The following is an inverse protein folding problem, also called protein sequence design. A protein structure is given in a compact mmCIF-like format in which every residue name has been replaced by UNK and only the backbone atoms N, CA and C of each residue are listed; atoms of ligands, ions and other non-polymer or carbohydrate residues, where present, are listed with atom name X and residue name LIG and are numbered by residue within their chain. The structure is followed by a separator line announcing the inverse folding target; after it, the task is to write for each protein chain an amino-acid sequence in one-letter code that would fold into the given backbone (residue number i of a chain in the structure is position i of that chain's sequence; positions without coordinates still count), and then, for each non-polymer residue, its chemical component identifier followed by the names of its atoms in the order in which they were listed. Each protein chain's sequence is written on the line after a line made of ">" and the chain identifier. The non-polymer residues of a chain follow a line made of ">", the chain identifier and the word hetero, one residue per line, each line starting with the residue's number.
data_IF_936408947380
#
_entry.id   IF_936408947380
#
_cell.length_a   1.000
_cell.length_b   1.000
_cell.length_c   1.000
_cell.angle_alpha   90.00
_cell.angle_beta   90.00
_cell.angle_gamma   90.00
#
_symmetry.space_group_name_H-M   'P 1'
#
loop_
_entity.id
_entity.type
_entity.pdbx_description
1 polymer ?
#
# COMPACT_ATOMS: atom_id res chain seq x y z
N UNK A 1 30.86 -11.48 -3.68
CA UNK A 1 31.38 -10.43 -4.88
C UNK A 1 32.27 -10.21 -3.41
N UNK A 2 33.60 -9.44 -4.19
CA UNK A 2 35.09 -8.73 -3.54
C UNK A 2 34.47 -7.35 -3.23
N UNK A 3 34.44 -6.89 -1.92
CA UNK A 3 34.67 -5.71 -1.92
C UNK A 3 36.25 -5.53 -1.67
N UNK A 4 36.52 -3.84 -1.66
CA UNK A 4 37.93 -3.40 -2.24
C UNK A 4 38.49 -2.03 -1.65
N UNK A 5 39.21 -2.14 -0.89
CA UNK A 5 39.53 -0.34 -0.26
C UNK A 5 39.18 0.30 -1.61
N UNK A 6 39.26 -0.03 -2.73
CA UNK A 6 39.00 1.41 -3.74
C UNK A 6 37.75 1.32 -4.09
N UNK A 7 36.72 0.52 -4.00
CA UNK A 7 35.20 0.68 -4.08
C UNK A 7 34.88 1.15 -3.16
N UNK A 8 35.22 1.15 -1.72
CA UNK A 8 34.58 1.63 -0.69
C UNK A 8 34.81 2.50 -0.46
N UNK A 9 36.28 3.39 -0.63
CA UNK A 9 36.63 4.81 -0.72
C UNK A 9 35.91 5.97 -1.56
N UNK A 10 35.53 4.61 -3.32
CA UNK A 10 34.60 5.25 -3.75
C UNK A 10 33.22 6.12 -3.25
N UNK A 11 32.95 5.28 -2.95
CA UNK A 11 31.38 5.53 -2.10
C UNK A 11 31.40 6.66 -0.97
N UNK A 12 32.22 7.01 -0.76
CA UNK A 12 32.34 8.46 0.22
C UNK A 12 31.42 8.00 1.89
N UNK A 13 32.25 6.82 2.06
CA UNK A 13 31.59 6.27 3.80
C UNK A 13 32.43 6.99 5.02
N UNK A 14 31.53 7.15 5.98
CA UNK A 14 31.40 7.36 6.89
C UNK A 14 33.00 7.23 7.62
N UNK A 15 33.75 8.45 8.27
CA UNK A 15 35.04 8.04 9.04
C UNK A 15 35.06 6.99 9.63
N UNK A 16 34.19 6.52 10.37
CA UNK A 16 34.18 5.46 11.21
C UNK A 16 34.02 4.15 10.89
N UNK A 17 33.09 3.76 9.62
CA UNK A 17 32.74 3.32 9.16
C UNK A 17 34.19 2.54 7.99
N UNK A 18 34.53 3.58 7.98
CA UNK A 18 35.88 3.32 6.88
C UNK A 18 37.29 2.68 7.52
N UNK A 19 37.07 3.34 8.65
CA UNK A 19 38.36 2.77 9.72
C UNK A 19 38.12 1.23 10.20
N UNK A 20 37.04 0.77 10.35
CA UNK A 20 36.59 -0.42 10.86
C UNK A 20 37.24 -1.05 9.56
N UNK A 21 36.57 -0.97 8.39
CA UNK A 21 36.69 -1.87 7.20
C UNK A 21 38.39 -2.36 6.74
N UNK A 22 38.81 -1.04 7.22
CA UNK A 22 39.97 -1.21 7.27
C UNK A 22 41.04 -2.10 8.18
N UNK A 23 40.88 -2.06 9.58
CA UNK A 23 41.20 -2.89 10.64
C UNK A 23 41.15 -4.29 10.85
N UNK A 24 39.66 -4.43 10.31
CA UNK A 24 39.61 -5.69 10.47
C UNK A 24 39.04 -6.41 9.72
N UNK A 25 39.41 -5.96 8.12
CA UNK A 25 39.17 -6.87 7.02
C UNK A 25 40.28 -6.56 5.95
N UNK A 26 41.64 -5.37 6.97
CA UNK A 26 42.47 -5.32 6.19
C UNK A 26 42.21 -4.97 4.43
N UNK A 27 40.92 -4.27 4.52
CA UNK A 27 40.52 -3.61 3.34
C UNK A 27 39.98 -4.26 2.37
N UNK A 28 40.08 -5.07 2.53
CA UNK A 28 39.39 -6.85 1.47
C UNK A 28 38.66 -7.59 1.70
N UNK A 29 37.27 -7.98 1.36
CA UNK A 29 36.54 -9.13 2.03
C UNK A 29 35.10 -9.86 0.99
N UNK A 30 34.87 -10.69 1.45
CA UNK A 30 33.56 -10.97 0.34
C UNK A 30 32.71 -10.05 1.32
N UNK A 31 31.39 -9.79 0.25
CA UNK A 31 31.01 -8.61 0.35
C UNK A 31 29.48 -9.32 1.78
N UNK A 32 29.29 -10.59 1.77
CA UNK A 32 28.45 -11.08 2.40
C UNK A 32 28.87 -11.17 3.94
N UNK A 33 30.10 -11.90 3.63
CA UNK A 33 31.12 -11.62 5.51
C UNK A 33 31.10 -10.53 5.51
N UNK A 34 31.45 -9.62 4.96
CA UNK A 34 31.68 -8.06 5.49
C UNK A 34 30.52 -7.82 6.38
N UNK A 35 28.56 -7.47 5.56
CA UNK A 35 27.73 -7.12 6.16
C UNK A 35 27.17 -8.07 7.31
N UNK A 36 27.82 -9.64 7.40
CA UNK A 36 27.85 -10.16 8.94
C UNK A 36 28.69 -9.95 9.90
N UNK A 37 29.92 -9.24 9.74
CA UNK A 37 30.83 -8.56 10.43
C UNK A 37 30.52 -7.70 10.94
N UNK A 38 29.52 -6.49 10.23
CA UNK A 38 28.87 -5.10 10.62
C UNK A 38 27.87 -5.44 11.29
N UNK A 39 27.34 -6.36 11.28
CA UNK A 39 25.92 -6.80 12.22
C UNK A 39 26.30 -7.55 13.58
N UNK A 40 27.32 -8.12 13.55
CA UNK A 40 28.35 -8.77 14.79
C UNK A 40 28.81 -7.96 15.37
N UNK A 41 29.08 -6.86 15.11
CA UNK A 41 29.87 -5.67 16.28
C UNK A 41 28.67 -5.01 15.56
N UNK A 42 27.28 -4.87 16.12
CA UNK A 42 26.21 -3.86 16.03
C UNK A 42 26.10 -2.11 15.11
N UNK A 43 27.06 -2.97 14.91
CA UNK A 43 26.97 -1.58 13.41
C UNK A 43 26.01 -2.12 12.07
N UNK A 44 24.75 -2.13 12.47
CA UNK A 44 23.83 -2.53 11.28
C UNK A 44 23.36 -1.48 10.29
N UNK A 45 23.42 -0.19 10.84
CA UNK A 45 23.41 0.72 10.03
C UNK A 45 24.53 1.33 9.11
N UNK A 46 25.56 0.73 8.95
CA UNK A 46 26.61 0.77 7.93
C UNK A 46 27.00 -0.32 7.49
N UNK A 47 25.75 -1.50 7.92
CA UNK A 47 25.53 -2.65 6.96
C UNK A 47 24.68 -2.17 5.88
N UNK A 48 23.29 -1.67 6.30
CA UNK A 48 22.26 -1.19 5.47
C UNK A 48 22.71 -0.12 4.59
N UNK A 49 23.46 0.73 4.83
CA UNK A 49 24.99 1.66 3.65
C UNK A 49 25.08 0.99 3.05
N UNK A 50 26.16 0.13 2.95
CA UNK A 50 26.94 -0.79 2.31
C UNK A 50 26.01 -0.83 0.99
N UNK A 51 24.76 -1.58 1.62
CA UNK A 51 23.72 -2.50 0.93
C UNK A 51 23.36 -1.55 -0.21
N UNK A 52 22.87 -0.46 0.73
CA UNK A 52 22.51 0.81 -0.50
C UNK A 52 23.04 1.33 -1.44
N UNK A 53 24.58 1.23 -0.70
CA UNK A 53 25.60 1.66 -2.16
C UNK A 53 26.31 0.99 -3.35
N UNK A 54 26.35 -0.51 -3.14
CA UNK A 54 26.90 -1.82 -3.68
C UNK A 54 25.60 -2.18 -4.47
N UNK A 55 24.30 -2.51 -3.83
CA UNK A 55 23.17 -2.87 -4.41
C UNK A 55 22.85 -4.53 -4.24
N UNK A 56 21.74 -5.28 -4.51
CA UNK A 56 21.89 -6.48 -4.10
C UNK A 56 22.20 -7.27 -4.81
N UNK A 57 22.44 -9.17 -4.62
CA UNK A 57 23.21 -9.73 -5.33
C UNK A 57 21.68 -10.77 -5.52
N UNK A 58 22.36 -11.64 -6.30
CA UNK A 58 21.53 -13.19 -6.49
C UNK A 58 21.38 -14.21 -5.73
N UNK A 59 22.37 -13.95 -4.76
CA UNK A 59 22.51 -14.81 -3.88
C UNK A 59 21.29 -15.61 -3.17
N UNK A 60 20.74 -16.65 -2.79
CA UNK A 60 19.77 -16.74 -1.98
C UNK A 60 19.99 -17.78 -0.61
N UNK A 61 19.31 -16.83 0.28
CA UNK A 61 20.07 -18.06 1.91
C UNK A 61 18.39 -18.31 1.73
N UNK A 62 18.31 -19.71 2.43
CA UNK A 62 17.35 -20.13 2.62
C UNK A 62 17.73 -20.68 4.72
N UNK A 63 16.55 -20.65 5.35
CA UNK A 63 16.59 -21.03 6.64
C UNK A 63 15.63 -21.40 7.32
N UNK A 64 15.74 -22.54 8.18
CA UNK A 64 14.32 -22.85 8.85
C UNK A 64 13.76 -21.87 9.55
N UNK A 65 14.38 -21.16 10.24
CA UNK A 65 13.92 -20.21 11.18
C UNK A 65 14.84 -19.00 11.38
N UNK A 66 14.41 -17.90 11.64
CA UNK A 66 15.44 -16.66 12.03
C UNK A 66 15.13 -16.17 12.80
N UNK A 67 16.15 -16.33 14.15
CA UNK A 67 15.85 -15.64 15.40
C UNK A 67 17.56 -14.96 15.96
N UNK A 68 17.71 -13.84 15.77
CA UNK A 68 18.75 -12.94 15.80
C UNK A 68 18.20 -11.06 16.24
N UNK A 69 19.37 -10.69 16.62
CA UNK A 69 19.94 -8.99 16.81
C UNK A 69 19.11 -8.71 15.94
N UNK A 70 19.82 -8.71 14.53
CA UNK A 70 19.48 -7.99 13.26
C UNK A 70 20.07 -9.12 12.01
N UNK A 71 19.24 -8.89 11.13
CA UNK A 71 20.04 -9.47 9.51
C UNK A 71 20.49 -8.71 8.19
N UNK A 72 21.38 -8.84 8.17
CA UNK A 72 21.39 -7.94 6.49
C UNK A 72 21.98 -8.75 5.11
N UNK A 73 20.92 -9.18 4.40
CA UNK A 73 21.58 -10.27 3.57
C UNK A 73 21.62 -9.28 2.29
N UNK A 74 22.48 -9.31 1.16
CA UNK A 74 22.49 -9.02 0.26
C UNK A 74 21.31 -9.47 -1.29
N UNK A 75 21.16 -10.62 -1.17
CA UNK A 75 20.03 -11.40 -2.06
C UNK A 75 18.60 -11.35 -1.32
N UNK A 76 18.01 -12.69 -1.70
CA UNK A 76 16.78 -13.18 -1.35
C UNK A 76 17.04 -13.82 -0.34
N UNK A 77 16.06 -13.48 0.71
CA UNK A 77 15.97 -14.22 2.26
C UNK A 77 14.72 -15.16 1.85
N UNK A 78 15.17 -16.61 2.05
CA UNK A 78 13.76 -17.35 2.23
C UNK A 78 13.68 -18.29 3.69
N UNK A 79 12.92 -18.22 4.49
CA UNK A 79 12.82 -18.20 5.26
C UNK A 79 11.44 -19.54 5.64
N UNK A 80 12.09 -21.08 6.32
CA UNK A 80 10.04 -21.45 5.95
C UNK A 80 9.62 -21.29 6.99
N UNK A 81 9.89 -21.13 8.43
CA UNK A 81 8.95 -20.99 9.25
C UNK A 81 8.82 -19.69 9.69
N UNK A 82 9.13 -18.73 10.71
CA UNK A 82 9.23 -16.95 10.99
C UNK A 82 10.60 -16.74 11.14
N UNK A 83 10.29 -14.94 11.05
CA UNK A 83 11.39 -14.45 11.43
C UNK A 83 11.18 -13.55 12.30
N UNK A 84 11.95 -13.65 13.61
CA UNK A 84 11.96 -12.59 14.38
C UNK A 84 13.43 -12.21 14.93
N UNK A 85 13.07 -10.77 14.62
CA UNK A 85 14.63 -9.78 14.97
C UNK A 85 14.39 -8.87 15.60
N UNK A 86 15.41 -8.52 16.99
CA UNK A 86 14.92 -7.50 17.67
C UNK A 86 15.23 -5.80 17.07
N UNK A 87 15.69 -6.19 15.92
CA UNK A 87 16.08 -4.40 15.35
C UNK A 87 15.78 -4.87 14.24
N UNK A 88 16.50 -4.76 13.07
CA UNK A 88 16.83 -4.86 11.47
C UNK A 88 16.40 -6.46 11.04
N UNK A 89 15.46 -6.42 9.83
CA UNK A 89 15.39 -7.46 8.75
C UNK A 89 15.66 -6.75 7.50
N UNK A 90 16.64 -6.68 6.80
CA UNK A 90 17.18 -6.06 5.58
C UNK A 90 17.66 -7.78 4.66
N UNK A 91 16.72 -7.50 3.40
CA UNK A 91 16.96 -8.40 2.62
C UNK A 91 17.19 -7.43 0.95
N UNK A 92 18.16 -7.35 0.37
CA UNK A 92 18.86 -6.43 -0.85
C UNK A 92 17.74 -6.60 -1.90
N UNK A 93 16.78 -8.17 -2.10
CA UNK A 93 16.03 -8.46 -3.05
C UNK A 93 14.59 -8.60 -2.56
N UNK A 94 14.80 -9.93 -2.41
CA UNK A 94 13.20 -10.40 -1.69
C UNK A 94 13.39 -11.04 0.04
N UNK A 95 12.13 -10.64 1.02
CA UNK A 95 12.26 -11.54 1.68
C UNK A 95 10.77 -12.66 1.51
N UNK A 96 11.10 -13.68 1.89
CA UNK A 96 10.21 -14.90 1.80
C UNK A 96 10.20 -15.48 2.71
N UNK A 97 8.59 -15.60 3.58
CA UNK A 97 8.55 -16.40 4.45
C UNK A 97 7.10 -17.28 5.40
N UNK A 98 7.46 -18.48 5.23
CA UNK A 98 6.35 -19.18 5.15
C UNK A 98 5.69 -19.21 6.72
N UNK A 99 5.92 -18.07 7.74
CA UNK A 99 5.47 -17.59 8.53
C UNK A 99 5.58 -16.29 8.89
N UNK A 100 5.17 -15.83 9.64
CA UNK A 100 5.30 -14.57 9.78
C UNK A 100 6.52 -13.72 10.27
N UNK A 101 6.87 -12.29 10.08
CA UNK A 101 7.96 -11.77 10.30
C UNK A 101 7.52 -10.42 11.35
N UNK A 102 8.62 -10.22 12.44
CA UNK A 102 8.54 -9.63 13.59
C UNK A 102 9.97 -8.95 13.66
N UNK A 103 9.85 -8.05 13.28
CA UNK A 103 11.25 -7.28 13.90
C UNK A 103 11.17 -5.60 14.95
N UNK A 104 11.79 -5.53 15.75
CA UNK A 104 11.62 -4.52 16.34
C UNK A 104 11.70 -2.59 16.03
N UNK A 105 12.46 -2.92 14.80
CA UNK A 105 12.54 -1.83 14.32
C UNK A 105 12.30 -1.40 12.48
N UNK A 106 12.64 -2.54 11.93
CA UNK A 106 12.56 -1.95 10.70
C UNK A 106 12.63 -3.55 9.50
N UNK A 107 11.59 -3.59 8.85
CA UNK A 107 11.62 -4.63 7.58
C UNK A 107 11.73 -4.06 6.48
N UNK A 108 13.03 -4.31 5.80
CA UNK A 108 13.01 -3.98 4.44
C UNK A 108 13.26 -4.88 3.63
N UNK A 109 13.39 -4.63 2.08
CA UNK A 109 13.57 -5.27 1.10
C UNK A 109 13.53 -4.64 0.06
N UNK A 110 14.78 -5.16 -1.18
CA UNK A 110 15.00 -4.02 -2.45
C UNK A 110 13.82 -4.20 -3.21
N UNK A 111 12.87 -5.24 -3.18
CA UNK A 111 11.98 -6.04 -3.97
C UNK A 111 10.69 -6.50 -3.23
N UNK A 112 10.47 -7.80 -3.46
CA UNK A 112 9.08 -7.75 -2.22
C UNK A 112 9.38 -8.41 -1.05
N UNK A 113 7.99 -8.45 -0.41
CA UNK A 113 7.92 -8.78 0.93
C UNK A 113 6.83 -9.94 0.80
N UNK A 114 6.87 -11.00 0.94
CA UNK A 114 6.00 -11.75 0.89
C UNK A 114 6.02 -13.09 2.46
N UNK A 115 4.48 -12.79 3.44
CA UNK A 115 4.51 -13.79 4.33
C UNK A 115 3.50 -14.46 4.54
N UNK A 116 3.59 -15.79 5.32
CA UNK A 116 2.33 -16.96 5.36
C UNK A 116 1.99 -16.57 6.90
N UNK A 117 2.19 -16.02 7.77
CA UNK A 117 1.10 -14.98 8.48
C UNK A 117 1.16 -13.29 8.72
N UNK A 118 1.24 -12.86 10.10
CA UNK A 118 1.54 -11.37 10.46
C UNK A 118 2.93 -10.92 10.14
N UNK A 119 2.67 -9.55 9.43
CA UNK A 119 4.44 -9.10 9.22
C UNK A 119 3.99 -7.34 10.40
N UNK A 120 5.13 -7.83 11.03
CA UNK A 120 4.98 -6.59 12.33
C UNK A 120 6.32 -5.96 12.52
N UNK A 121 6.07 -5.02 12.62
CA UNK A 121 7.64 -3.65 12.86
C UNK A 121 7.24 -2.87 13.57
N UNK A 122 8.04 -3.03 14.70
CA UNK A 122 8.44 -1.39 15.37
C UNK A 122 8.47 -0.45 15.19
N UNK A 123 9.19 -0.36 14.15
CA UNK A 123 9.39 0.78 13.54
C UNK A 123 8.74 0.78 11.88
N UNK A 124 9.54 0.94 11.09
CA UNK A 124 9.28 1.12 9.42
C UNK A 124 9.07 -0.39 8.59
N UNK A 125 8.10 -0.47 7.76
CA UNK A 125 8.33 -1.07 6.77
C UNK A 125 8.63 -0.44 5.23
N UNK A 126 9.19 -0.99 4.32
CA UNK A 126 9.88 -0.62 3.27
C UNK A 126 10.08 -1.87 2.08
N UNK A 127 9.40 -1.93 0.77
CA UNK A 127 9.51 -2.51 0.17
C UNK A 127 10.02 -1.91 -1.47
N UNK A 128 10.86 -2.06 -2.66
CA UNK A 128 11.13 -1.82 -3.55
C UNK A 128 10.04 -2.69 -4.53
N UNK A 129 9.34 -3.68 -4.45
CA UNK A 129 8.24 -4.19 -4.98
C UNK A 129 6.86 -4.42 -4.04
N UNK A 130 6.24 -5.74 -4.52
CA UNK A 130 5.12 -5.65 -3.69
C UNK A 130 5.08 -6.53 -2.27
N UNK A 131 4.25 -5.89 -1.00
CA UNK A 131 4.30 -6.86 0.17
C UNK A 131 2.79 -7.33 0.10
N UNK A 132 2.90 -8.72 0.94
CA UNK A 132 1.84 -9.76 0.87
C UNK A 132 1.96 -10.32 2.22
N UNK A 133 0.71 -10.18 2.96
CA UNK A 133 0.63 -11.13 4.12
C UNK A 133 -0.50 -11.84 4.43
N UNK A 134 -0.23 -13.23 4.57
CA UNK A 134 -1.45 -13.92 4.57
C UNK A 134 -2.61 -13.55 5.66
N UNK A 135 -1.72 -12.93 6.87
CA UNK A 135 -2.72 -12.13 8.03
C UNK A 135 -2.49 -10.83 8.22
N UNK A 136 -2.60 -10.03 8.80
CA UNK A 136 -2.28 -8.92 8.91
C UNK A 136 -0.88 -7.88 8.83
N UNK A 137 -1.00 -6.84 8.39
CA UNK A 137 0.34 -6.27 8.86
C UNK A 137 0.17 -4.97 9.34
N UNK A 138 1.14 -5.09 10.90
CA UNK A 138 1.25 -4.15 12.02
C UNK A 138 2.46 -2.98 11.63
N UNK A 139 2.79 -1.83 11.54
CA UNK A 139 3.37 -1.38 11.49
C UNK A 139 3.54 0.18 12.15
N UNK A 140 4.21 0.48 12.95
CA UNK A 140 4.25 0.98 14.53
C UNK A 140 4.66 2.82 13.79
N UNK A 141 5.31 2.94 12.27
CA UNK A 141 5.85 4.12 12.26
C UNK A 141 5.06 3.97 10.51
N UNK A 142 5.70 4.62 9.44
CA UNK A 142 5.30 4.20 8.09
C UNK A 142 5.71 2.84 7.37
N UNK A 143 4.87 2.84 6.46
CA UNK A 143 4.57 1.85 5.86
C UNK A 143 5.13 2.19 3.90
N UNK A 144 5.93 2.11 3.22
CA UNK A 144 6.20 2.40 2.24
C UNK A 144 6.53 1.05 0.75
N UNK A 145 5.55 1.32 -0.25
CA UNK A 145 5.44 0.45 -1.10
C UNK A 145 5.63 0.42 -2.29
N UNK A 146 6.80 0.12 -3.06
CA UNK A 146 6.71 0.50 -4.87
C UNK A 146 5.77 -0.10 -5.71
N UNK A 147 5.33 -1.06 -5.13
CA UNK A 147 4.46 -2.00 -5.59
C UNK A 147 2.95 -2.10 -4.87
N UNK A 148 2.29 -3.45 -5.04
CA UNK A 148 1.39 -3.43 -4.47
C UNK A 148 1.19 -3.88 -2.74
N UNK A 149 -0.05 -3.70 -2.46
CA UNK A 149 -0.01 -4.49 -0.76
C UNK A 149 -0.95 -5.25 -0.66
N UNK A 150 -0.90 -6.10 -0.31
CA UNK A 150 -2.04 -7.15 -0.29
C UNK A 150 -2.14 -7.89 1.29
N UNK A 151 -3.17 -7.43 2.31
CA UNK A 151 -2.98 -8.29 3.52
C UNK A 151 -4.57 -9.03 3.70
N UNK A 152 -5.19 -10.34 4.24
CA UNK A 152 -6.05 -11.21 4.29
C UNK A 152 -6.83 -10.28 5.29
N UNK A 153 -6.27 -9.88 6.67
CA UNK A 153 -6.76 -9.22 7.86
C UNK A 153 -6.51 -7.74 7.36
N UNK A 154 -6.01 -7.10 8.82
CA UNK A 154 -6.14 -5.58 8.72
C UNK A 154 -4.70 -5.33 8.32
N UNK A 155 -4.25 -4.06 7.55
CA UNK A 155 -3.24 -3.16 7.26
C UNK A 155 -3.47 -1.61 8.21
N UNK A 156 -2.54 -1.98 9.30
CA UNK A 156 -2.24 -0.77 10.41
C UNK A 156 -1.01 -0.15 9.99
N UNK A 157 -0.73 1.21 10.14
CA UNK A 157 0.26 2.05 10.37
C UNK A 157 0.00 3.02 11.07
N UNK A 158 1.08 2.84 12.29
CA UNK A 158 1.42 4.57 13.09
C UNK A 158 1.55 5.81 12.54
N UNK A 159 1.54 5.79 11.35
CA UNK A 159 2.57 7.07 10.49
C UNK A 159 1.56 6.84 9.46
N UNK A 160 2.55 7.26 8.62
CA UNK A 160 1.68 7.43 6.85
C UNK A 160 1.63 5.54 6.10
N UNK A 161 0.91 5.89 5.25
CA UNK A 161 0.88 4.42 4.71
C UNK A 161 1.46 4.96 3.10
N UNK A 162 1.94 4.50 2.31
CA UNK A 162 2.56 5.11 0.67
C UNK A 162 2.66 3.58 0.17
N UNK A 163 1.74 3.55 -1.14
CA UNK A 163 1.50 2.66 -1.96
C UNK A 163 1.73 2.91 -3.21
N UNK A 164 2.18 2.83 -4.07
CA UNK A 164 2.51 2.97 -5.75
C UNK A 164 1.48 2.44 -6.71
N UNK A 165 1.22 0.81 -5.95
CA UNK A 165 -0.16 -0.23 -6.74
C UNK A 165 -1.17 0.60 -5.78
N UNK A 166 -1.94 -1.02 -5.93
CA UNK A 166 -3.16 -1.24 -5.07
C UNK A 166 -2.68 -1.14 -3.53
N UNK A 167 -3.81 -1.23 -2.58
CA UNK A 167 -3.79 -1.10 -0.90
C UNK A 167 -4.46 -2.46 -1.28
N UNK A 168 -5.00 -3.55 -0.80
CA UNK A 168 -5.86 -4.58 -0.33
C UNK A 168 -6.14 -5.00 1.23
N UNK A 169 -6.83 -5.02 1.77
CA UNK A 169 -6.93 -4.98 3.13
C UNK A 169 -8.69 -6.26 3.29
N UNK A 170 -8.30 -7.40 3.59
CA UNK A 170 -9.49 -8.09 3.38
C UNK A 170 -10.41 -7.99 4.98
N UNK A 171 -10.14 -7.29 5.87
CA UNK A 171 -10.75 -6.61 6.78
C UNK A 171 -10.28 -5.02 6.68
N UNK A 172 -9.46 -4.42 7.55
CA UNK A 172 -9.81 -2.77 7.88
C UNK A 172 -8.15 -2.17 7.69
N UNK A 173 -8.24 -1.04 7.02
CA UNK A 173 -7.34 0.07 6.41
C UNK A 173 -7.04 1.30 7.71
N UNK A 174 -6.55 1.13 8.71
CA UNK A 174 -6.54 2.41 9.21
C UNK A 174 -4.90 2.79 9.58
N UNK A 175 -5.11 4.20 9.59
CA UNK A 175 -3.36 5.14 9.56
C UNK A 175 -3.69 6.44 10.51
N UNK A 176 -2.52 6.02 11.29
CA UNK A 176 -2.45 7.66 12.21
C UNK A 176 -2.00 8.77 11.55
N UNK A 177 -1.44 8.82 10.33
CA UNK A 177 -1.24 9.35 9.29
C UNK A 177 -2.23 9.67 7.76
N UNK A 178 -0.99 9.85 6.88
CA UNK A 178 -2.01 9.82 5.71
C UNK A 178 -2.07 8.47 5.10
N UNK A 179 -2.85 8.14 4.48
CA UNK A 179 -2.82 7.27 2.98
C UNK A 179 -2.66 7.74 1.93
N UNK A 180 -1.76 7.61 1.04
CA UNK A 180 -1.41 7.88 -0.26
C UNK A 180 -1.19 6.24 -1.32
N UNK A 181 -2.31 6.29 -1.91
CA UNK A 181 -2.31 5.03 -2.84
C UNK A 181 -2.40 5.27 -4.15
N UNK A 182 -1.24 4.97 -4.89
CA UNK A 182 -1.04 5.36 -6.30
C UNK A 182 -2.28 5.12 -7.63
N UNK A 183 -2.83 3.84 -7.09
CA UNK A 183 -3.86 3.21 -7.58
C UNK A 183 -5.13 2.74 -6.70
N UNK A 184 -5.62 2.13 -6.57
CA UNK A 184 -7.01 1.82 -6.08
C UNK A 184 -6.67 1.11 -4.73
N UNK A 185 -8.12 1.81 -3.47
CA UNK A 185 -7.79 0.62 -2.29
C UNK A 185 -9.34 0.05 -2.39
N UNK A 186 -9.26 -1.12 -1.25
CA UNK A 186 -9.93 -1.87 -1.24
C UNK A 186 -9.85 -2.36 0.08
N UNK A 187 -10.88 -2.34 0.67
CA UNK A 187 -11.46 -3.00 2.20
C UNK A 187 -12.06 -3.95 2.31
N UNK A 188 -12.04 -4.96 2.84
CA UNK A 188 -13.41 -5.73 3.39
C UNK A 188 -14.31 -5.11 4.53
N UNK A 189 -13.51 -4.12 5.19
CA UNK A 189 -14.32 -3.43 6.79
C UNK A 189 -14.21 -1.70 6.09
N UNK A 190 -13.75 -1.42 6.92
CA UNK A 190 -13.03 0.03 6.39
C UNK A 190 -11.84 0.60 6.03
N UNK A 191 -11.90 2.04 5.83
CA UNK A 191 -10.64 2.72 5.54
C UNK A 191 -10.73 3.89 6.24
N UNK A 192 -9.63 4.05 7.21
CA UNK A 192 -9.45 5.17 8.04
C UNK A 192 -8.06 5.61 8.11
N UNK A 193 -8.06 7.10 8.23
CA UNK A 193 -6.99 8.05 8.25
C UNK A 193 -6.74 9.45 8.97
N UNK A 194 -6.29 9.35 9.90
CA UNK A 194 -5.93 10.65 10.58
C UNK A 194 -5.86 12.01 10.26
N UNK A 195 -5.50 11.73 8.58
CA UNK A 195 -4.71 12.73 8.04
C UNK A 195 -5.68 12.67 6.46
N UNK A 196 -4.94 13.37 5.49
CA UNK A 196 -5.30 13.23 4.33
C UNK A 196 -5.27 11.46 3.89
N UNK A 197 -6.54 11.20 2.91
CA UNK A 197 -6.48 10.05 1.93
C UNK A 197 -6.80 10.13 0.69
N UNK A 198 -5.73 10.00 -0.15
CA UNK A 198 -5.78 10.22 -1.61
C UNK A 198 -5.19 8.56 -2.25
N UNK A 199 -6.09 8.16 -2.91
CA UNK A 199 -6.07 7.06 -4.15
C UNK A 199 -6.44 7.97 -5.85
N UNK A 200 -5.07 7.12 -6.53
CA UNK A 200 -4.85 7.76 -7.91
C UNK A 200 -6.38 6.78 -8.66
N UNK A 201 -6.92 5.80 -8.51
CA UNK A 201 -8.13 5.57 -8.68
C UNK A 201 -9.26 5.08 -7.73
N UNK A 202 -9.84 4.59 -7.56
CA UNK A 202 -11.14 4.80 -6.75
C UNK A 202 -11.03 3.78 -5.08
N UNK A 203 -11.67 3.95 -4.11
CA UNK A 203 -11.59 3.82 -3.09
C UNK A 203 -13.02 2.62 -2.68
N UNK A 204 -12.99 1.27 -2.23
CA UNK A 204 -13.64 0.78 -1.74
C UNK A 204 -13.82 0.20 -0.61
N UNK A 205 -15.04 0.58 0.23
CA UNK A 205 -15.01 -0.15 1.48
C UNK A 205 -16.06 -0.65 2.03
N UNK A 206 -16.02 -2.36 2.36
CA UNK A 206 -17.38 -2.89 3.03
C UNK A 206 -18.03 -2.14 4.20
N UNK A 207 -17.18 -1.29 5.09
CA UNK A 207 -17.92 -0.24 6.12
C UNK A 207 -17.45 0.81 5.65
N UNK A 208 -16.96 1.55 6.69
CA UNK A 208 -16.77 3.40 6.01
C UNK A 208 -15.77 3.62 5.87
N UNK A 209 -15.88 5.14 5.31
CA UNK A 209 -14.36 5.78 4.45
C UNK A 209 -14.21 7.03 5.46
N UNK A 210 -13.55 7.51 6.45
CA UNK A 210 -13.24 8.13 7.46
C UNK A 210 -11.63 8.53 7.12
N UNK A 211 -11.77 10.13 6.71
CA UNK A 211 -10.74 10.95 6.67
C UNK A 211 -10.34 12.04 7.48
N UNK A 212 -9.48 12.11 8.28
CA UNK A 212 -8.90 13.65 9.43
C UNK A 212 -8.82 14.86 8.69
N UNK A 213 -8.89 14.41 7.75
CA UNK A 213 -8.34 15.81 6.32
C UNK A 213 -9.54 15.81 4.84
N UNK A 214 -8.74 16.32 3.73
CA UNK A 214 -9.40 15.90 2.67
C UNK A 214 -9.19 14.39 2.04
N UNK A 215 -10.51 14.27 1.33
CA UNK A 215 -10.64 12.56 1.01
C UNK A 215 -10.46 12.57 -0.80
N UNK A 216 -9.76 12.67 -1.73
CA UNK A 216 -9.44 12.53 -2.65
C UNK A 216 -9.03 11.16 -3.25
N UNK A 217 -10.19 10.87 -4.72
CA UNK A 217 -9.77 9.35 -5.37
C UNK A 217 -10.09 10.23 -7.22
N UNK A 218 -9.15 9.47 -7.67
CA UNK A 218 -9.31 9.51 -9.24
C UNK A 218 -10.11 9.63 -9.93
N UNK A 219 -11.14 8.23 -9.16
CA UNK A 219 -12.33 7.40 -10.15
C UNK A 219 -13.41 7.36 -9.02
N UNK A 220 -14.46 6.51 -8.75
CA UNK A 220 -15.59 6.66 -7.45
C UNK A 220 -14.93 6.24 -5.74
N UNK A 221 -15.88 6.92 -5.11
CA UNK A 221 -15.77 6.13 -3.58
C UNK A 221 -17.01 5.31 -3.66
N UNK A 222 -16.85 3.95 -2.95
CA UNK A 222 -18.29 3.61 -2.77
C UNK A 222 -17.44 2.90 -0.85
N UNK A 223 -18.59 3.10 -0.57
CA UNK A 223 -18.69 2.65 1.17
C UNK A 223 -20.26 1.81 1.63
N UNK A 224 -19.78 0.99 2.52
CA UNK A 224 -20.87 0.30 2.43
C UNK A 224 -21.77 0.77 4.07
N UNK A 225 -21.19 1.90 4.75
CA UNK A 225 -21.80 2.60 5.36
C UNK A 225 -21.65 3.93 4.90
N UNK A 226 -20.60 4.90 5.73
CA UNK A 226 -20.36 5.72 5.76
C UNK A 226 -19.63 6.84 5.01
N UNK A 227 -19.65 7.55 4.19
CA UNK A 227 -18.34 8.18 3.61
C UNK A 227 -18.36 9.85 4.63
N UNK A 228 -17.09 10.04 5.39
CA UNK A 228 -16.95 11.31 6.26
C UNK A 228 -15.56 11.78 5.73
N UNK A 229 -15.15 12.84 5.61
CA UNK A 229 -14.36 13.68 5.86
C UNK A 229 -13.90 15.02 6.88
N UNK A 230 -13.06 15.29 7.37
CA UNK A 230 -13.13 16.53 7.73
C UNK A 230 -12.74 17.70 7.40
N UNK A 231 -12.57 17.39 6.03
CA UNK A 231 -11.92 18.19 4.50
C UNK A 231 -13.00 18.08 3.55
N UNK A 232 -12.59 18.44 2.27
CA UNK A 232 -13.47 18.08 1.06
C UNK A 232 -13.27 16.65 0.81
N UNK A 233 -14.53 16.19 0.23
CA UNK A 233 -14.58 15.18 -0.49
C UNK A 233 -14.73 15.07 -1.94
N UNK A 234 -13.65 14.83 -2.46
CA UNK A 234 -13.46 14.62 -4.36
C UNK A 234 -13.26 13.13 -4.93
N UNK A 235 -14.54 13.17 -6.00
CA UNK A 235 -14.12 11.91 -6.80
C UNK A 235 -14.26 12.17 -8.29
N UNK A 236 -13.29 11.35 -8.62
CA UNK A 236 -13.50 12.12 -10.55
C UNK A 236 -14.85 11.66 -10.77
N UNK A 237 -14.96 10.38 -10.61
CA UNK A 237 -16.58 9.70 -10.59
C UNK A 237 -17.89 10.08 -9.86
N UNK A 238 -18.28 8.68 -9.40
CA UNK A 238 -19.16 9.07 -8.37
C UNK A 238 -18.97 8.67 -6.70
N UNK A 239 -19.50 8.93 -6.17
CA UNK A 239 -19.17 8.78 -4.58
C UNK A 239 -20.83 8.13 -4.38
N UNK A 240 -21.13 6.59 -3.29
CA UNK A 240 -21.95 5.86 -3.31
C UNK A 240 -21.58 5.57 -1.45
N UNK A 241 -22.61 5.67 -0.90
CA UNK A 241 -22.81 5.74 0.76
C UNK A 241 -23.83 4.71 1.17
N UNK A 242 -23.85 3.52 1.67
CA UNK A 242 -25.63 3.13 2.40
C UNK A 242 -25.39 4.45 3.07
N UNK A 243 -24.78 4.62 3.97
CA UNK A 243 -25.48 5.84 5.35
C UNK A 243 -25.05 7.09 4.47
N UNK A 244 -24.45 8.12 5.13
CA UNK A 244 -24.33 9.84 4.28
C UNK A 244 -22.97 9.74 3.89
N UNK A 245 -23.12 10.48 3.24
CA UNK A 245 -21.85 11.66 2.95
C UNK A 245 -20.96 12.51 3.52
N UNK A 246 -20.31 13.23 3.89
CA UNK A 246 -20.46 14.27 4.48
C UNK A 246 -18.68 14.92 4.72
N UNK A 247 -18.62 16.15 4.42
CA UNK A 247 -17.29 16.86 3.98
C UNK A 247 -17.17 17.72 5.55
N UNK A 248 -16.40 18.18 6.14
CA UNK A 248 -15.83 19.26 6.71
C UNK A 248 -16.98 20.39 7.17
N UNK A 249 -17.23 21.23 8.26
CA UNK A 249 -17.76 22.11 8.33
C UNK A 249 -16.79 23.30 7.02
N UNK A 250 -17.66 24.21 6.15
CA UNK A 250 -17.10 24.73 5.22
C UNK A 250 -16.85 24.19 3.64
N UNK A 251 -16.43 22.84 4.05
CA UNK A 251 -15.91 22.16 3.04
C UNK A 251 -17.27 21.75 1.69
N UNK A 252 -16.40 21.32 0.77
CA UNK A 252 -17.90 20.57 -0.60
C UNK A 252 -17.37 18.51 -0.83
N UNK A 253 -18.91 18.43 -1.12
CA UNK A 253 -18.87 17.12 -1.80
C UNK A 253 -18.74 17.52 -3.49
N UNK A 254 -17.17 16.70 -3.28
CA UNK A 254 -17.55 17.01 -5.46
C UNK A 254 -17.39 15.74 -6.31
N UNK A 255 -18.71 15.68 -7.04
CA UNK A 255 -18.35 14.24 -7.82
C UNK A 255 -18.22 14.71 -8.96
N UNK A 256 -17.83 13.66 -9.83
CA UNK A 256 -18.07 13.89 -11.72
C UNK A 256 -17.13 14.48 -11.88
N UNK A 257 -15.87 15.12 -11.21
CA UNK A 257 -14.73 16.01 -11.82
C UNK A 257 -14.20 15.48 -13.12
N UNK A 258 -14.10 14.39 -13.65
CA UNK A 258 -13.16 13.76 -14.63
C UNK A 258 -14.21 13.05 -15.72
N UNK A 259 -16.25 12.93 -15.30
CA UNK A 259 -16.57 12.67 -16.18
C UNK A 259 -17.28 13.46 -17.40
N UNK A 260 -17.95 13.19 -18.50
CA UNK A 260 -18.04 13.93 -19.77
C UNK A 260 -19.68 14.45 -19.28
N UNK A 261 -19.85 15.04 -19.70
CA UNK A 261 -21.19 16.40 -19.93
C UNK A 261 -22.27 15.27 -20.45
N UNK A 262 -22.22 14.59 -21.64
CA UNK A 262 -23.21 13.43 -21.84
C UNK A 262 -23.31 12.40 -21.35
N UNK A 263 -22.64 11.81 -20.70
CA UNK A 263 -22.80 10.68 -19.52
C UNK A 263 -22.65 11.31 -17.65
N UNK A 264 -23.48 12.43 -17.74
CA UNK A 264 -22.91 12.73 -16.14
C UNK A 264 -24.08 12.32 -15.23
N UNK A 265 -25.33 11.88 -15.74
CA UNK A 265 -26.26 11.18 -14.78
C UNK A 265 -26.03 9.79 -14.41
N UNK A 266 -25.42 9.10 -15.68
CA UNK A 266 -24.86 7.98 -15.93
C UNK A 266 -23.62 7.95 -14.58
N UNK A 267 -22.76 8.52 -14.54
CA UNK A 267 -21.22 8.50 -13.97
C UNK A 267 -20.92 9.31 -13.08
N UNK A 268 -21.47 10.28 -12.29
CA UNK A 268 -21.20 11.47 -11.82
C UNK A 268 -22.32 11.10 -10.61
N UNK A 269 -22.40 9.98 -10.82
CA UNK A 269 -23.74 9.26 -9.59
C UNK A 269 -23.12 10.08 -8.01
N UNK A 270 -24.40 10.29 -7.34
CA UNK A 270 -23.75 11.07 -5.84
C UNK A 270 -25.02 10.06 -5.02
N UNK A 271 -24.94 8.79 -4.24
CA UNK A 271 -25.86 8.03 -3.64
C UNK A 271 -25.63 7.66 -2.34
N UNK A 272 -26.60 8.10 -0.94
CA UNK A 272 -26.77 8.31 0.01
C UNK A 272 -28.50 7.80 0.32
N UNK A 273 -28.25 7.90 2.09
CA UNK A 273 -29.34 8.17 2.82
C UNK A 273 -30.47 9.51 2.12
N UNK A 274 -29.58 10.67 2.53
CA UNK A 274 -29.56 11.13 2.21
C UNK A 274 -29.14 12.46 1.03
N UNK A 275 -29.25 13.53 0.65
CA UNK A 275 -28.75 14.22 -0.17
C UNK A 275 -28.06 14.92 0.74
N UNK A 276 -26.57 15.04 0.79
CA UNK A 276 -25.00 15.53 1.22
C UNK A 276 -26.06 17.18 1.16
N UNK A 277 -25.87 17.80 2.21
CA UNK A 277 -26.18 19.27 2.14
C UNK A 277 -25.05 20.24 1.47
N UNK A 278 -23.86 19.71 1.88
CA UNK A 278 -22.40 20.37 1.02
C UNK A 278 -22.37 19.48 -0.37
N UNK A 279 -23.56 18.93 -1.28
CA UNK A 279 -23.46 18.60 -2.74
C UNK A 279 -22.93 19.98 -3.34
N UNK A 280 -22.01 20.20 -3.91
CA UNK A 280 -21.45 20.84 -4.58
C UNK A 280 -21.35 20.60 -6.17
N UNK A 281 -21.08 19.60 -6.97
CA UNK A 281 -20.76 18.92 -7.78
C UNK A 281 -21.26 17.31 -7.84
N UNK A 282 -22.00 16.90 -8.90
CA UNK A 282 -22.33 15.42 -9.01
C UNK A 282 -23.48 15.45 -9.58
N UNK A 283 -24.03 14.08 -9.74
CA UNK A 283 -25.39 13.99 -10.23
C UNK A 283 -26.34 13.29 -8.96
N UNK A 284 -27.05 13.97 -8.01
CA UNK A 284 -27.88 13.36 -7.23
C UNK A 284 -28.86 12.33 -7.72
N UNK A 285 -28.76 11.13 -6.90
CA UNK A 285 -29.23 9.65 -7.32
C UNK A 285 -29.55 8.71 -6.41
N UNK A 286 -29.88 9.15 -5.26
CA UNK A 286 -30.43 8.69 -3.79
C UNK A 286 -32.07 8.74 -3.85
N UNK A 287 -32.67 7.89 -2.75
CA UNK A 287 -34.21 7.66 -2.83
C UNK A 287 -34.92 8.68 -3.13
N UNK A 288 -34.75 10.07 -2.59
CA UNK A 288 -35.55 10.85 -3.35
C UNK A 288 -35.80 11.98 -4.57
N UNK A 289 -34.56 11.34 -5.59
CA UNK A 289 -34.42 11.57 -6.92
C UNK A 289 -35.21 10.57 -7.82
N UNK A 290 -35.64 9.26 -7.11
CA UNK A 290 -36.67 8.35 -8.28
C UNK A 290 -37.56 8.61 -8.31
N UNK A 291 -38.27 9.89 -7.52
CA UNK A 291 -39.44 9.91 -7.79
C UNK A 291 -39.96 11.21 -8.85
N UNK A 292 -38.53 11.46 -9.64
CA UNK A 292 -38.97 12.07 -11.10
C UNK A 292 -38.61 11.52 -12.24
N UNK A 293 -38.36 10.38 -12.41
CA UNK A 293 -37.66 9.53 -13.64
C UNK A 293 -39.31 8.33 -13.69
N UNK A 294 -39.55 8.54 -15.20
CA UNK A 294 -41.02 7.68 -14.86
C UNK A 294 -40.78 6.19 -14.69
N UNK A 295 -41.53 6.05 -13.70
CA UNK A 295 -42.63 4.45 -13.78
C UNK A 295 -41.91 2.86 -13.50
N UNK A 296 -40.95 2.74 -13.14
CA UNK A 296 -41.16 1.01 -13.23
C UNK A 296 -41.43 0.25 -11.90
N UNK A 297 -41.88 -0.48 -11.86
CA UNK A 297 -42.69 -0.91 -10.33
C UNK A 297 -41.04 -1.40 -9.28
N UNK A 298 -41.31 -1.38 -7.78
CA UNK A 298 -40.54 -1.93 -6.91
C UNK A 298 -41.39 -3.90 -6.61
N UNK A 299 -39.77 -4.37 -6.72
CA UNK A 299 -39.70 -5.86 -6.07
C UNK A 299 -38.83 -6.44 -7.22
N UNK A 300 -37.12 -6.03 -7.27
CA UNK A 300 -36.17 -7.35 -6.79
C UNK A 300 -35.24 -6.36 -6.05
N UNK A 301 -34.56 -7.26 -4.83
CA UNK A 301 -33.20 -6.85 -4.66
C UNK A 301 -32.11 -7.47 -5.75
N UNK A 302 -31.28 -6.05 -6.64
CA UNK A 302 -30.80 -6.04 -6.90
C UNK A 302 -29.31 -7.22 -6.99
N UNK A 303 -29.21 -8.51 -7.24
CA UNK A 303 -27.95 -9.57 -7.00
C UNK A 303 -27.37 -9.05 -8.61
N UNK A 304 -26.09 -7.93 -8.57
CA UNK A 304 -25.25 -8.03 -9.41
C UNK A 304 -23.76 -7.69 -9.10
N UNK A 305 -23.74 -8.64 -8.91
CA UNK A 305 -22.40 -8.98 -8.17
C UNK A 305 -22.14 -10.28 -9.22
N UNK A 306 -21.62 -10.12 -10.64
CA UNK A 306 -20.96 -11.53 -11.13
C UNK A 306 -20.33 -11.37 -12.88
N UNK A 307 -21.04 -9.73 -13.27
CA UNK A 307 -20.49 -9.70 -14.66
C UNK A 307 -19.88 -8.73 -14.98
N UNK A 308 -18.73 -8.44 -14.61
CA UNK A 308 -18.01 -7.17 -15.61
C UNK A 308 -16.44 -8.09 -15.63
N UNK A 309 -16.93 -8.86 -16.87
CA UNK A 309 -15.69 -9.71 -17.11
C UNK A 309 -15.58 -10.91 -18.26
N UNK A 310 -16.49 -10.02 -19.40
CA UNK A 310 -16.19 -10.61 -20.42
C UNK A 310 -16.82 -9.78 -21.74
N UNK A 311 -16.10 -8.34 -21.85
CA UNK A 311 -15.83 -7.62 -22.95
C UNK A 311 -14.98 -8.46 -23.89
N UNK A 312 -15.75 -9.23 -24.90
CA UNK A 312 -15.26 -10.00 -26.51
C UNK A 312 -14.66 -8.82 -26.94
N UNK A 313 -13.02 -9.00 -27.23
CA UNK A 313 -12.13 -8.72 -28.42
C UNK A 313 -12.76 -9.29 -29.68
N UNK A 314 -13.54 -8.80 -29.85
CA UNK A 314 -13.99 -8.94 -31.69
C UNK A 314 -13.15 -8.15 -33.06
N UNK A 315 -12.41 -8.38 -33.20
CA UNK A 315 -11.30 -7.72 -34.07
C UNK A 315 -11.84 -6.97 -35.37
N UNK A 316 -11.45 -5.90 -35.94
CA UNK A 316 -11.46 -5.03 -36.77
C UNK A 316 -10.87 -6.37 -38.08
N UNK A 317 -10.90 -6.74 -38.78
CA UNK A 317 -11.00 -6.79 -40.35
C UNK A 317 -11.85 -6.96 -40.96
N UNK A 318 -11.16 -5.67 -42.15
CA UNK A 318 -12.18 -5.94 -43.27
C UNK A 318 -11.30 -4.76 -43.86
N UNK A 319 -10.44 -4.90 -44.83
CA UNK A 319 -9.92 -4.12 -46.12
C UNK A 319 -11.18 -4.39 -46.86
N UNK A 320 -11.13 -3.46 -47.85
CA UNK A 320 -12.07 -3.76 -49.36
C UNK A 320 -11.04 -4.01 -50.44
N UNK A 321 -11.22 -5.11 -50.78
CA UNK A 321 -11.60 -5.48 -52.38
C UNK A 321 -11.76 -4.89 -53.71
N UNK A 322 -11.09 -4.25 -54.51
CA UNK A 322 -10.88 -3.45 -55.37
C UNK A 322 -9.30 -3.35 -56.12
#
# INVERSE_FOLDING_TARGET
>A
MQLTKKFVKAKNPCAGGYKWFLRDHNGQGDYQAVLDALVADGRVGDACWLLDQFGPTDAVLRLDTLDATAIVFAGTLEVRMGINVDTVVRAGRSLITGGGIRAGESIVAGENITAGGNIASGGNLRAGGDVAADWGIEIATRLDCGGNVRAKWDICAGQDLAVTGHLHAGQDINTQGAIKCGQGIKAGGGVTAEQEINAGCGIQAGGSIQSGEHLACGWGLIAGEDIRAEGAIRAGEGAQAAGVIEAGAGHGVYAGLSVRLDAWDLCARVVAQSRPAQLVSGHWAGPDGATNAGSTPPDQPWNGWMDVGAAKRDGYAGGPQG
#
